data_IF_937451594802
#
_entry.id   IF_937451594802
#
_cell.length_a   1.000
_cell.length_b   1.000
_cell.length_c   1.000
_cell.angle_alpha   90.00
_cell.angle_beta   90.00
_cell.angle_gamma   90.00
#
_symmetry.space_group_name_H-M   'P 1'
#
loop_
_entity.id
_entity.type
_entity.pdbx_description
1 polymer ?
#
# COMPACT_ATOMS: atom_id res chain seq x y z
N UNK A 1 18.45 22.62 -7.58
CA UNK A 1 19.91 22.35 -7.92
C UNK A 1 20.30 22.42 -8.99
N UNK A 2 20.57 21.16 -9.56
CA UNK A 2 21.60 20.76 -10.83
C UNK A 2 20.99 21.62 -12.08
N UNK A 3 19.49 21.75 -11.93
CA UNK A 3 19.21 22.10 -13.25
C UNK A 3 19.44 24.45 -13.71
N UNK A 4 19.10 24.50 -11.68
CA UNK A 4 19.79 25.82 -11.18
C UNK A 4 20.76 26.41 -11.45
N UNK A 5 21.86 25.39 -11.31
CA UNK A 5 23.07 25.26 -11.42
C UNK A 5 23.75 25.53 -12.95
N UNK A 6 23.08 24.72 -13.91
CA UNK A 6 23.44 25.27 -15.27
C UNK A 6 22.19 26.38 -15.99
N UNK A 7 21.77 27.08 -15.42
CA UNK A 7 21.12 28.31 -15.72
C UNK A 7 22.50 29.47 -14.95
N UNK A 8 22.78 29.34 -13.85
CA UNK A 8 23.53 30.31 -13.44
C UNK A 8 25.04 30.01 -14.30
N UNK A 9 25.48 28.64 -15.19
CA UNK A 9 26.36 28.75 -15.82
C UNK A 9 26.36 29.18 -17.26
N UNK A 10 24.96 30.01 -17.82
CA UNK A 10 24.38 30.11 -18.74
C UNK A 10 24.60 28.86 -19.51
N UNK A 11 24.32 27.50 -19.77
CA UNK A 11 24.77 26.49 -20.42
C UNK A 11 23.05 26.77 -20.93
N UNK A 12 22.48 26.92 -21.86
CA UNK A 12 21.36 26.91 -22.52
C UNK A 12 20.95 24.94 -22.68
N UNK A 13 19.86 24.60 -22.12
CA UNK A 13 19.77 23.14 -22.33
C UNK A 13 18.39 22.86 -22.82
N UNK A 14 18.20 22.05 -24.02
CA UNK A 14 16.99 21.75 -24.13
C UNK A 14 16.18 20.61 -23.21
N UNK A 15 14.72 20.63 -23.25
CA UNK A 15 14.13 19.34 -22.84
C UNK A 15 14.62 17.77 -23.40
N UNK A 16 15.09 17.80 -24.38
CA UNK A 16 15.75 16.04 -24.92
C UNK A 16 17.22 16.60 -24.15
N UNK A 17 17.96 17.60 -23.82
CA UNK A 17 19.14 17.49 -23.01
C UNK A 17 18.47 16.71 -21.73
N UNK A 18 17.56 17.36 -21.05
CA UNK A 18 17.04 17.07 -19.58
C UNK A 18 17.19 16.17 -19.40
N UNK A 19 16.25 15.05 -20.49
CA UNK A 19 16.47 13.77 -20.41
C UNK A 19 17.36 12.82 -19.94
N UNK A 20 18.35 12.90 -21.39
CA UNK A 20 19.10 12.42 -21.09
C UNK A 20 20.13 12.61 -19.86
N UNK A 21 19.84 13.99 -19.15
CA UNK A 21 21.09 14.21 -18.25
C UNK A 21 20.11 13.36 -16.77
N UNK A 22 19.12 13.30 -16.77
CA UNK A 22 17.92 12.52 -16.14
C UNK A 22 17.87 10.66 -16.38
N UNK A 23 18.52 10.74 -17.33
CA UNK A 23 18.81 9.00 -17.62
C UNK A 23 19.96 8.55 -16.94
N UNK A 24 21.26 9.67 -17.23
CA UNK A 24 22.51 9.19 -16.78
C UNK A 24 22.62 9.19 -15.25
N UNK A 25 21.78 10.18 -14.40
CA UNK A 25 21.95 10.32 -12.87
C UNK A 25 21.12 9.19 -12.58
N UNK A 26 20.22 8.47 -13.34
CA UNK A 26 19.25 7.14 -12.85
C UNK A 26 20.30 6.16 -13.15
N UNK A 27 21.16 5.85 -13.93
CA UNK A 27 21.93 5.04 -14.21
C UNK A 27 23.30 4.35 -13.34
N UNK A 28 23.45 6.03 -13.32
CA UNK A 28 24.70 6.35 -11.84
C UNK A 28 24.36 5.68 -10.43
N UNK A 29 22.81 6.41 -10.42
CA UNK A 29 22.30 5.59 -9.27
C UNK A 29 21.78 4.44 -9.06
N UNK A 30 22.19 3.06 -9.95
CA UNK A 30 21.96 2.27 -9.68
C UNK A 30 20.22 1.74 -10.36
N UNK A 31 19.59 2.62 -10.41
CA UNK A 31 18.21 2.60 -11.30
C UNK A 31 18.27 1.92 -12.62
N UNK A 32 17.58 1.03 -13.29
CA UNK A 32 17.41 0.74 -14.78
C UNK A 32 16.13 1.69 -15.18
N UNK A 33 16.75 2.10 -16.17
CA UNK A 33 16.13 2.99 -16.92
C UNK A 33 14.84 2.31 -17.73
N UNK A 34 13.66 2.95 -17.70
CA UNK A 34 12.89 2.39 -18.07
C UNK A 34 12.60 2.55 -19.98
N UNK A 35 13.11 1.57 -20.43
CA UNK A 35 13.38 1.42 -21.62
C UNK A 35 12.47 0.70 -22.44
N UNK A 36 11.57 -0.46 -21.80
CA UNK A 36 10.65 -0.84 -22.15
C UNK A 36 9.14 -0.49 -21.93
N UNK A 37 9.29 0.78 -21.74
CA UNK A 37 7.89 1.44 -21.65
C UNK A 37 6.82 1.21 -22.92
N UNK A 38 5.94 0.58 -22.78
CA UNK A 38 4.57 0.39 -23.65
C UNK A 38 4.58 -0.87 -24.71
N UNK A 39 5.68 -2.12 -23.98
CA UNK A 39 5.51 -3.50 -24.38
C UNK A 39 4.12 -3.86 -23.66
N UNK A 40 3.93 -3.50 -22.96
CA UNK A 40 2.75 -3.99 -21.80
C UNK A 40 1.74 -3.09 -22.26
N UNK A 41 0.42 -3.71 -22.84
CA UNK A 41 -0.95 -2.80 -22.99
C UNK A 41 -1.18 -2.62 -22.15
N UNK A 42 -2.02 -1.43 -22.11
CA UNK A 42 -2.81 -0.73 -20.46
C UNK A 42 -3.70 -1.68 -20.15
N UNK A 43 -4.15 -2.83 -20.80
CA UNK A 43 -5.20 -4.14 -20.74
C UNK A 43 -4.74 -5.43 -19.47
N UNK A 44 -3.40 -5.77 -20.31
CA UNK A 44 -2.32 -6.59 -19.35
C UNK A 44 -1.73 -5.54 -18.59
N UNK A 45 -1.73 -4.69 -18.18
CA UNK A 45 -1.33 -3.93 -17.21
C UNK A 45 -2.12 -4.16 -15.99
N UNK A 46 -3.52 -4.14 -16.08
CA UNK A 46 -4.20 -3.86 -15.65
C UNK A 46 -5.03 -4.86 -15.22
N UNK A 47 -5.08 -6.08 -16.22
CA UNK A 47 -5.03 -7.46 -15.16
C UNK A 47 -3.85 -8.03 -14.13
N UNK A 48 -2.81 -7.46 -14.51
CA UNK A 48 -1.94 -7.92 -13.85
C UNK A 48 -2.36 -7.27 -12.36
N UNK A 49 -2.73 -5.77 -12.32
CA UNK A 49 -2.83 -5.18 -10.84
C UNK A 49 -3.82 -5.84 -10.21
N UNK A 50 -5.11 -5.85 -11.06
CA UNK A 50 -6.61 -6.75 -10.20
C UNK A 50 -5.62 -7.76 -9.87
N UNK A 51 -5.10 -9.09 -10.51
CA UNK A 51 -4.48 -9.87 -9.86
C UNK A 51 -3.50 -10.10 -8.49
N UNK A 52 -2.65 -8.73 -8.48
CA UNK A 52 -1.94 -8.23 -7.64
C UNK A 52 -2.59 -8.02 -6.10
N UNK A 53 -3.47 -7.02 -6.44
CA UNK A 53 -4.78 -6.74 -5.71
C UNK A 53 -5.65 -7.44 -5.16
N UNK A 54 -6.11 -8.35 -5.51
CA UNK A 54 -6.80 -9.95 -5.31
C UNK A 54 -5.99 -10.29 -3.81
N UNK A 55 -4.58 -10.78 -4.95
CA UNK A 55 -3.89 -11.22 -3.04
C UNK A 55 -3.72 -10.42 -2.04
N UNK A 56 -3.13 -9.32 -2.08
CA UNK A 56 -2.83 -8.30 -1.15
C UNK A 56 -4.18 -8.18 -0.80
N UNK A 57 -5.29 -8.09 -0.92
CA UNK A 57 -6.47 -8.44 -0.45
C UNK A 57 -6.78 -9.31 0.81
N UNK A 58 -6.75 -10.61 0.21
CA UNK A 58 -7.18 -11.48 0.79
C UNK A 58 -5.95 -12.02 2.39
N UNK A 59 -4.36 -11.56 1.98
CA UNK A 59 -3.83 -11.28 3.14
C UNK A 59 -4.15 -10.24 4.45
N UNK A 60 -4.78 -8.95 3.68
CA UNK A 60 -5.16 -8.24 4.19
C UNK A 60 -6.34 -8.71 5.02
N UNK A 61 -8.06 -9.83 4.40
CA UNK A 61 -8.84 -9.94 5.29
C UNK A 61 -8.55 -10.94 5.96
N UNK A 62 -7.47 -11.15 5.64
CA UNK A 62 -6.77 -12.68 6.96
C UNK A 62 -5.96 -11.99 8.07
N UNK A 63 -5.88 -10.90 8.31
CA UNK A 63 -5.12 -9.95 9.13
C UNK A 63 -6.25 -9.44 10.31
N UNK A 64 -6.08 -9.68 11.62
CA UNK A 64 -7.22 -9.25 12.85
C UNK A 64 -7.28 -7.64 12.43
N UNK A 65 -8.59 -7.68 12.26
CA UNK A 65 -9.04 -6.07 12.72
C UNK A 65 -8.81 -5.17 13.80
N UNK A 66 -9.29 -4.14 14.50
CA UNK A 66 -9.50 -3.87 15.39
C UNK A 66 -10.76 -4.06 16.23
N UNK A 67 -11.92 -4.61 15.31
CA UNK A 67 -12.80 -4.92 15.78
C UNK A 67 -13.04 -6.38 16.07
N UNK A 68 -11.83 -7.25 15.50
CA UNK A 68 -11.68 -8.89 16.11
C UNK A 68 -11.02 -8.13 17.79
N UNK A 69 -10.02 -7.96 17.73
CA UNK A 69 -9.55 -7.68 18.86
C UNK A 69 -10.85 -7.11 20.47
N UNK A 70 -11.42 -6.33 19.43
CA UNK A 70 -12.12 -5.74 21.00
C UNK A 70 -13.44 -6.67 21.07
N UNK A 71 -13.81 -7.54 19.71
CA UNK A 71 -14.67 -8.57 19.90
C UNK A 71 -14.38 -9.55 21.11
N UNK A 72 -12.93 -9.85 20.67
CA UNK A 72 -12.28 -10.94 21.33
C UNK A 72 -11.76 -10.37 23.10
N UNK A 73 -12.32 -8.82 23.05
CA UNK A 73 -11.98 -8.72 24.79
C UNK A 73 -13.53 -8.58 25.73
N UNK A 74 -14.32 -8.68 24.89
CA UNK A 74 -15.57 -8.61 24.86
C UNK A 74 -16.18 -10.37 25.49
N UNK A 75 -15.48 -10.86 24.02
CA UNK A 75 -15.99 -12.56 25.00
C UNK A 75 -15.35 -12.86 26.02
N UNK A 76 -14.20 -12.50 26.21
CA UNK A 76 -13.23 -12.98 27.33
C UNK A 76 -13.74 -12.52 28.81
N UNK A 77 -14.47 -11.28 28.23
CA UNK A 77 -15.27 -10.60 29.83
C UNK A 77 -16.38 -11.30 30.31
N UNK A 78 -17.18 -11.60 28.97
CA UNK A 78 -18.51 -12.57 29.05
C UNK A 78 -18.39 -13.88 29.93
N UNK A 79 -17.26 -14.24 29.74
CA UNK A 79 -16.90 -15.55 30.47
C UNK A 79 -16.77 -15.62 31.44
N UNK A 80 -16.35 -14.73 32.00
CA UNK A 80 -15.89 -14.16 33.76
C UNK A 80 -17.44 -13.76 34.29
N UNK A 81 -18.05 -13.34 33.99
CA UNK A 81 -19.33 -13.04 34.60
C UNK A 81 -20.00 -14.64 35.41
N UNK A 82 -20.69 -14.33 36.70
CA UNK A 82 -21.03 -15.35 36.77
C UNK A 82 -22.23 -15.65 36.27
N UNK A 83 -22.92 -17.12 36.42
CA UNK A 83 -24.14 -17.09 35.64
C UNK A 83 -25.36 -16.25 36.34
N UNK A 84 -26.64 -15.56 35.53
CA UNK A 84 -27.33 -14.94 36.27
C UNK A 84 -27.96 -15.99 37.10
N UNK A 85 -28.89 -15.25 38.66
CA UNK A 85 -29.63 -15.85 39.25
C UNK A 85 -30.77 -16.32 38.49
N UNK A 86 -31.04 -17.28 38.58
CA UNK A 86 -32.47 -17.81 38.48
C UNK A 86 -33.98 -17.20 39.24
N UNK A 87 -35.00 -16.87 38.36
CA UNK A 87 -36.16 -15.93 39.48
C UNK A 87 -36.37 -16.77 40.58
N UNK A 88 -36.68 -16.64 41.75
CA UNK A 88 -37.24 -17.39 42.74
C UNK A 88 -38.41 -17.63 42.34
N UNK A 89 -39.19 -18.65 41.99
CA UNK A 89 -40.53 -18.92 41.92
C UNK A 89 -41.44 -18.77 43.09
N UNK A 90 -41.92 -17.71 43.36
CA UNK A 90 -42.96 -17.26 44.22
C UNK A 90 -43.56 -18.04 44.68
N UNK A 91 -43.42 -19.00 45.81
CA UNK A 91 -45.02 -19.84 46.40
C UNK A 91 -46.01 -18.81 47.14
N UNK A 92 -47.08 -19.32 47.15
CA UNK A 92 -48.57 -18.37 46.80
C UNK A 92 -48.56 -17.97 48.32
#
# INVERSE_FOLDING_TARGET
>A
EYAELQALERKPMTMRDWITKLDEFLKISGRELLDHAGRISADDARARAEREYARYRALRDAQPRRVDADFEKAAKALKKLPRPRKPKAGKP
#
